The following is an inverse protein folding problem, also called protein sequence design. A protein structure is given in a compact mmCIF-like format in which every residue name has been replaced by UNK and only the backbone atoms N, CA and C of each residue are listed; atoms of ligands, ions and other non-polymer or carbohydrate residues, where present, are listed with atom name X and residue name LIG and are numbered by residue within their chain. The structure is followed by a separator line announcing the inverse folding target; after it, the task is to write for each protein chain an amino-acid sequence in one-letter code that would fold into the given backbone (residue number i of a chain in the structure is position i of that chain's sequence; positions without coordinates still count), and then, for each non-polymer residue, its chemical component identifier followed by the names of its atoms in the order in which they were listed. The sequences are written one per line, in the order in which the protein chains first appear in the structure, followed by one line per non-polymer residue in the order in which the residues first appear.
data_IF_065803677110
#
_entry.id   IF_065803677110
#
_cell.length_a   1.000
_cell.length_b   1.000
_cell.length_c   1.000
_cell.angle_alpha   90.00
_cell.angle_beta   90.00
_cell.angle_gamma   90.00
#
_symmetry.space_group_name_H-M   'P 1'
#
loop_
_entity.id
_entity.type
_entity.pdbx_description
1 polymer ?
#
# COMPACT_ATOMS: atom_id res chain seq x y z
N UNK A 1 28.34 16.36 -11.55
CA UNK A 1 26.61 16.41 -10.81
C UNK A 1 27.36 15.31 -9.83
N UNK A 2 27.11 16.13 -8.75
CA UNK A 2 27.22 15.76 -7.07
C UNK A 2 25.38 15.33 -6.87
N UNK A 3 25.32 14.16 -7.27
CA UNK A 3 24.12 13.51 -6.39
C UNK A 3 23.37 13.61 -5.42
N UNK A 4 22.28 14.07 -5.35
CA UNK A 4 21.85 13.75 -3.69
C UNK A 4 22.17 12.04 -3.19
N UNK A 5 22.92 12.17 -1.98
CA UNK A 5 23.16 10.75 -2.08
C UNK A 5 21.57 10.10 -1.04
N UNK A 6 21.89 8.83 -2.31
CA UNK A 6 20.77 7.68 -1.53
C UNK A 6 20.79 6.14 -1.60
N UNK A 7 20.30 5.69 -0.33
CA UNK A 7 20.34 4.35 0.24
C UNK A 7 19.12 3.82 0.16
N UNK A 8 19.32 2.50 -0.21
CA UNK A 8 18.19 1.26 0.16
C UNK A 8 17.76 1.11 1.57
N UNK A 9 16.95 1.04 2.21
CA UNK A 9 17.03 0.81 3.73
C UNK A 9 15.77 -0.22 4.23
N UNK A 10 14.99 -0.94 2.71
CA UNK A 10 14.13 -1.83 3.29
C UNK A 10 14.57 -2.83 2.08
N UNK A 11 13.76 -4.13 2.33
CA UNK A 11 14.27 -5.45 1.18
C UNK A 11 12.77 -4.82 0.17
N UNK A 12 12.69 -5.04 -1.50
CA UNK A 12 11.56 -4.78 -2.20
C UNK A 12 10.55 -5.48 -1.56
N UNK A 13 9.57 -4.53 -1.81
CA UNK A 13 7.97 -4.91 -1.33
C UNK A 13 7.67 -5.13 -2.68
N UNK A 14 6.02 -5.90 -2.22
CA UNK A 14 4.92 -6.12 -3.87
C UNK A 14 4.12 -4.97 -4.21
N UNK A 15 4.03 -3.94 -2.98
CA UNK A 15 3.40 -2.57 -2.96
C UNK A 15 3.36 -2.37 -1.86
N UNK A 16 4.39 -1.18 -2.03
CA UNK A 16 4.76 -0.69 -0.77
C UNK A 16 4.38 0.92 -0.72
N UNK A 17 3.25 1.42 0.27
CA UNK A 17 2.57 2.32 0.43
C UNK A 17 2.85 3.29 1.60
N UNK A 18 1.86 4.46 1.66
CA UNK A 18 1.96 5.63 2.97
C UNK A 18 3.05 5.29 3.71
N UNK A 19 4.03 5.72 3.27
CA UNK A 19 5.20 6.48 4.08
C UNK A 19 4.61 7.43 5.30
N UNK A 20 4.92 7.09 6.68
CA UNK A 20 4.55 7.78 7.78
C UNK A 20 5.52 7.97 8.89
N UNK A 21 5.93 9.47 8.80
CA UNK A 21 6.82 9.48 9.78
C UNK A 21 6.54 9.77 11.00
N UNK A 22 7.00 8.69 12.56
CA UNK A 22 6.50 9.08 13.85
C UNK A 22 7.55 9.60 14.56
N UNK A 23 7.27 11.22 14.75
CA UNK A 23 8.19 12.15 15.00
C UNK A 23 9.15 11.84 16.73
N UNK A 24 8.27 10.93 17.85
CA UNK A 24 8.29 10.88 18.51
C UNK A 24 8.87 9.45 19.10
N UNK A 25 8.82 8.79 18.02
CA UNK A 25 9.79 7.56 18.05
C UNK A 25 11.01 7.33 16.77
N UNK A 26 11.19 8.72 16.22
CA UNK A 26 11.99 8.61 15.49
C UNK A 26 11.90 7.73 13.98
N UNK A 27 11.02 6.86 13.69
CA UNK A 27 10.74 5.90 13.19
C UNK A 27 9.77 5.93 11.89
N UNK A 28 9.94 5.20 10.21
CA UNK A 28 9.44 5.01 9.46
C UNK A 28 8.24 4.05 9.41
N UNK A 29 7.00 4.49 9.35
CA UNK A 29 6.06 3.22 9.25
C UNK A 29 5.74 3.25 7.48
N UNK A 30 5.01 2.18 7.20
CA UNK A 30 4.59 1.68 5.73
C UNK A 30 3.92 0.44 5.86
N UNK A 31 3.35 0.57 4.62
CA UNK A 31 2.54 -0.90 4.50
C UNK A 31 2.72 -1.39 3.33
N UNK A 32 2.63 -2.95 3.10
CA UNK A 32 3.14 -3.66 2.31
C UNK A 32 1.06 -3.80 1.72
N UNK A 33 0.70 -3.33 0.68
CA UNK A 33 -0.76 -3.70 0.51
C UNK A 33 -1.38 -5.22 0.08
N UNK A 34 -0.14 -5.78 -0.79
CA UNK A 34 -0.35 -7.23 -1.18
C UNK A 34 0.71 -7.98 -0.16
N UNK A 35 1.32 -7.35 0.30
CA UNK A 35 2.00 -8.40 1.87
C UNK A 35 1.38 -8.65 2.77
N UNK A 36 -0.16 -7.73 3.06
CA UNK A 36 -0.55 -7.05 3.72
C UNK A 36 0.03 -7.18 5.30
N UNK A 37 1.02 -6.35 5.14
CA UNK A 37 1.71 -6.25 6.68
C UNK A 37 2.17 -4.73 6.64
N UNK A 38 1.99 -4.65 8.15
CA UNK A 38 2.45 -3.08 8.60
C UNK A 38 4.02 -3.30 8.97
N UNK A 39 4.45 -2.05 8.35
CA UNK A 39 6.31 -2.22 8.85
C UNK A 39 6.51 -0.88 9.58
N UNK A 40 7.66 -1.28 10.14
CA UNK A 40 8.47 -0.21 10.72
C UNK A 40 9.79 -0.34 10.66
N UNK A 41 10.52 0.86 10.23
CA UNK A 41 11.57 1.32 9.88
C UNK A 41 12.43 2.14 11.10
N UNK A 42 13.75 1.28 11.72
CA UNK A 42 14.26 2.42 13.11
C UNK A 42 15.82 2.49 12.64
N UNK A 43 15.85 3.87 11.67
CA UNK A 43 16.74 4.52 10.76
C UNK A 43 17.93 4.47 12.07
N UNK A 44 18.12 4.36 13.06
CA UNK A 44 19.24 4.73 14.12
C UNK A 44 19.83 2.92 13.96
N UNK A 45 18.85 2.15 14.20
CA UNK A 45 19.51 0.74 14.59
C UNK A 45 19.62 0.24 13.37
N UNK A 46 19.14 0.98 11.96
CA UNK A 46 19.34 0.56 10.46
C UNK A 46 18.36 -0.91 10.30
N UNK A 47 17.26 -1.20 11.12
CA UNK A 47 16.46 -2.28 11.30
C UNK A 47 14.99 -2.47 11.26
N UNK A 48 14.24 -3.25 10.64
CA UNK A 48 12.82 -2.96 9.82
C UNK A 48 12.24 -4.36 10.38
N UNK A 49 10.87 -4.12 11.20
CA UNK A 49 9.80 -5.06 11.85
C UNK A 49 8.78 -4.75 11.10
N UNK A 50 8.07 -6.15 11.16
CA UNK A 50 6.08 -5.62 10.52
C UNK A 50 6.18 -6.65 10.85
N UNK A 51 4.20 -6.35 11.18
CA UNK A 51 3.42 -7.26 11.63
C UNK A 51 2.28 -7.36 10.68
N UNK A 52 2.31 -8.76 10.20
CA UNK A 52 1.37 -8.66 9.31
C UNK A 52 -0.17 -9.20 9.66
N UNK A 53 -1.20 -8.20 8.58
CA UNK A 53 -2.42 -8.37 9.32
C UNK A 53 -2.49 -9.26 9.26
N UNK A 54 -3.56 -9.89 9.63
CA UNK A 54 -4.26 -10.96 9.70
C UNK A 54 -5.75 -11.28 8.80
N UNK A 55 -6.28 -11.45 7.76
CA UNK A 55 -7.47 -11.89 7.75
C UNK A 55 -8.19 -11.07 6.78
N UNK A 56 -7.11 -10.76 5.21
CA UNK A 56 -7.68 -10.34 4.50
C UNK A 56 -7.63 -11.31 2.81
N UNK A 57 -6.99 -11.97 2.50
CA UNK A 57 -6.91 -13.54 1.99
C UNK A 57 -6.37 -14.23 2.46
N UNK A 58 -7.53 -15.19 3.03
CA UNK A 58 -6.97 -16.25 3.54
C UNK A 58 -7.08 -17.24 2.05
N UNK A 59 -6.42 -17.67 1.00
CA UNK A 59 -6.74 -18.23 -0.40
C UNK A 59 -7.13 -20.13 0.07
N UNK A 60 -7.12 -20.56 1.38
CA UNK A 60 -7.35 -21.23 1.69
C UNK A 60 -9.22 -21.43 2.75
N UNK A 61 -9.59 -20.33 2.86
CA UNK A 61 -10.62 -19.83 3.85
C UNK A 61 -11.50 -19.13 2.96
N UNK A 62 -11.43 -18.41 1.56
CA UNK A 62 -12.07 -17.13 1.26
C UNK A 62 -13.23 -18.15 0.91
N UNK A 63 -14.31 -18.24 1.72
CA UNK A 63 -15.53 -18.30 1.68
C UNK A 63 -16.41 -17.01 0.64
N UNK A 64 -17.14 -18.05 0.32
CA UNK A 64 -17.93 -17.01 -1.52
C UNK A 64 -18.29 -15.55 -0.46
N UNK A 65 -18.95 -15.67 0.70
CA UNK A 65 -19.03 -13.88 1.49
C UNK A 65 -17.70 -13.11 1.98
N UNK A 66 -16.56 -13.31 1.74
CA UNK A 66 -15.80 -12.44 1.75
C UNK A 66 -15.37 -12.00 0.15
N UNK A 67 -15.49 -12.52 -0.79
CA UNK A 67 -15.71 -11.80 -2.12
C UNK A 67 -16.60 -10.92 -2.26
N UNK A 68 -18.06 -10.88 -2.01
CA UNK A 68 -19.08 -10.08 -1.40
C UNK A 68 -18.73 -9.23 -0.87
N UNK A 69 -18.03 -8.92 0.68
CA UNK A 69 -17.91 -8.12 1.04
C UNK A 69 -17.41 -6.88 0.40
N UNK A 70 -16.25 -7.60 -0.11
CA UNK A 70 -14.89 -6.28 -0.87
C UNK A 70 -15.68 -6.16 -2.53
N UNK A 71 -16.53 -6.48 -2.87
CA UNK A 71 -17.62 -5.99 -4.24
C UNK A 71 -18.20 -4.93 -3.68
N UNK A 72 -19.36 -5.32 -2.17
CA UNK A 72 -19.62 -4.32 -1.93
C UNK A 72 -18.64 -3.24 -1.17
N UNK A 73 -17.93 -3.18 -0.63
CA UNK A 73 -16.82 -2.23 -0.44
C UNK A 73 -16.05 -1.54 -1.66
N UNK A 74 -16.14 -1.98 -2.77
CA UNK A 74 -15.40 -1.12 -4.11
C UNK A 74 -16.88 -0.43 -4.56
N UNK A 75 -18.01 -1.22 -4.76
CA UNK A 75 -19.74 -0.21 -4.65
C UNK A 75 -19.71 1.14 -3.83
N UNK A 76 -19.26 0.64 -2.71
CA UNK A 76 -19.65 1.81 -1.68
C UNK A 76 -18.55 3.04 -1.75
N UNK A 77 -16.97 2.40 -2.21
CA UNK A 77 -16.43 3.26 -2.78
C UNK A 77 -16.27 4.50 -3.73
N UNK A 78 -16.77 3.63 -4.91
CA UNK A 78 -17.68 4.07 -6.39
C UNK A 78 -18.47 5.16 -6.11
N UNK A 79 -19.46 4.41 -5.38
CA UNK A 79 -20.79 5.31 -5.09
C UNK A 79 -20.56 6.79 -4.26
N UNK A 80 -19.75 6.88 -3.07
CA UNK A 80 -18.95 7.54 -2.44
C UNK A 80 -17.77 9.02 -3.18
N UNK A 81 -17.65 8.20 -3.81
CA UNK A 81 -16.19 9.04 -4.33
C UNK A 81 -16.79 9.81 -5.41
N UNK A 82 -17.74 9.19 -6.31
CA UNK A 82 -18.24 9.87 -7.48
C UNK A 82 -17.08 9.74 -8.96
N UNK A 83 -17.15 8.15 -9.21
CA UNK A 83 -15.90 7.89 -10.60
C UNK A 83 -16.90 8.96 -11.49
N UNK A 84 -16.39 10.28 -12.35
CA UNK A 84 -16.78 10.55 -13.48
C UNK A 84 -15.74 10.10 -14.09
N UNK A 85 -16.32 9.00 -15.27
CA UNK A 85 -15.94 8.54 -16.25
C UNK A 85 -15.46 9.42 -17.13
N UNK A 86 -14.43 9.96 -17.34
CA UNK A 86 -13.86 10.75 -18.62
C UNK A 86 -13.85 9.92 -19.56
N UNK A 87 -14.89 10.41 -20.26
CA UNK A 87 -15.56 9.24 -21.80
C UNK A 87 -14.37 10.24 -22.87
N UNK A 88 -13.10 10.40 -22.15
CA UNK A 88 -12.08 11.07 -23.00
C UNK A 88 -11.26 9.63 -23.72
N UNK A 89 -11.66 9.22 -24.84
CA UNK A 89 -11.02 7.97 -25.58
C UNK A 89 -9.78 8.68 -25.94
N UNK A 90 -8.57 7.84 -25.54
CA UNK A 90 -7.28 8.06 -25.69
C UNK A 90 -6.24 9.10 -25.62
N UNK A 91 -6.10 9.64 -24.59
CA UNK A 91 -4.75 10.05 -24.58
C UNK A 91 -3.26 9.11 -24.79
N UNK A 92 -3.55 8.89 -25.88
CA UNK A 92 -2.27 8.34 -26.72
C UNK A 92 -1.55 9.40 -26.27
N UNK A 93 0.08 8.48 -25.69
CA UNK A 93 1.29 9.06 -25.40
C UNK A 93 1.98 9.11 -26.86
N UNK A 94 1.93 10.48 -27.21
CA UNK A 94 3.02 10.96 -28.59
C UNK A 94 3.57 12.35 -28.35
N UNK A 95 4.61 12.46 -27.70
CA UNK A 95 5.83 13.37 -27.68
C UNK A 95 5.74 14.30 -26.97
#
# INVERSE_FOLDING_TARGET
MSGIPTEVVSPPLLCGEGPHWQVDEQVLYSVDLTGQCVRRYDPAAKTETFIKLGGWFNEEESSHKDVEIRLNALEDYEQSHGFEVNDDPMLDIEK
#
